data_IF_573165506203
#
_entry.id   IF_573165506203
#
_cell.length_a   1.000
_cell.length_b   1.000
_cell.length_c   1.000
_cell.angle_alpha   90.00
_cell.angle_beta   90.00
_cell.angle_gamma   90.00
#
_symmetry.space_group_name_H-M   'P 1'
#
loop_
_entity.id
_entity.type
_entity.pdbx_description
1 polymer ?
#
# COMPACT_ATOMS: atom_id res chain seq x y z
N UNK A 1 -44.99 -60.39 0.63
CA UNK A 1 -44.06 -59.85 0.05
C UNK A 1 -44.03 -58.04 0.71
N UNK A 2 -42.73 -57.83 0.94
CA UNK A 2 -43.23 -56.15 1.47
C UNK A 2 -42.00 -55.39 0.27
N UNK A 3 -42.42 -54.69 -0.94
CA UNK A 3 -41.56 -53.80 -1.32
C UNK A 3 -40.61 -53.02 -0.81
N UNK A 4 -39.47 -52.66 -0.50
CA UNK A 4 -38.71 -51.83 -0.16
C UNK A 4 -37.89 -50.76 -0.99
N UNK A 5 -38.66 -49.44 -0.90
CA UNK A 5 -38.18 -48.52 -2.16
C UNK A 5 -37.00 -47.97 -1.33
N UNK A 6 -36.25 -47.75 -1.82
CA UNK A 6 -34.75 -47.18 -1.00
C UNK A 6 -34.93 -45.67 -2.15
N UNK A 7 -35.12 -44.47 -1.31
CA UNK A 7 -35.18 -43.22 -1.98
C UNK A 7 -33.24 -42.90 -2.01
N UNK A 8 -33.10 -42.33 -3.18
CA UNK A 8 -31.56 -41.63 -3.26
C UNK A 8 -31.87 -40.58 -2.78
N UNK A 9 -31.28 -39.82 -1.93
CA UNK A 9 -30.91 -38.21 -2.11
C UNK A 9 -30.13 -38.30 -2.59
N UNK A 10 -30.51 -37.21 -3.84
CA UNK A 10 -29.04 -36.45 -4.47
C UNK A 10 -28.57 -35.21 -4.09
N UNK A 11 -27.35 -35.23 -2.99
CA UNK A 11 -26.86 -34.18 -2.92
C UNK A 11 -25.64 -33.15 -3.85
N UNK A 12 -26.96 -32.11 -3.91
CA UNK A 12 -26.26 -31.39 -4.61
C UNK A 12 -25.28 -30.17 -4.58
N UNK A 13 -24.14 -30.68 -4.50
CA UNK A 13 -22.75 -29.75 -4.48
C UNK A 13 -22.64 -28.72 -5.43
N UNK A 14 -23.16 -27.60 -4.44
CA UNK A 14 -22.88 -26.24 -4.74
C UNK A 14 -21.17 -25.86 -4.53
N UNK A 15 -20.66 -25.88 -5.84
CA UNK A 15 -19.38 -25.39 -6.52
C UNK A 15 -19.58 -23.66 -6.28
N UNK A 16 -18.89 -23.56 -5.56
CA UNK A 16 -18.63 -21.80 -5.34
C UNK A 16 -17.72 -21.29 -5.72
N UNK A 17 -18.06 -20.95 -7.31
CA UNK A 17 -17.34 -20.57 -8.48
C UNK A 17 -16.16 -19.15 -7.99
N UNK A 18 -15.81 -18.89 -7.82
CA UNK A 18 -15.24 -17.40 -7.26
C UNK A 18 -15.23 -16.79 -8.38
N UNK A 19 -15.67 -15.83 -8.15
CA UNK A 19 -15.69 -14.63 -9.19
C UNK A 19 -14.56 -13.85 -9.50
N UNK A 20 -14.23 -14.12 -11.10
CA UNK A 20 -13.08 -13.41 -11.73
C UNK A 20 -13.06 -12.09 -12.60
N UNK A 21 -14.42 -11.21 -11.71
CA UNK A 21 -14.49 -10.21 -12.38
C UNK A 21 -13.43 -9.13 -11.89
N UNK A 22 -13.08 -9.07 -10.68
CA UNK A 22 -12.23 -8.18 -10.36
C UNK A 22 -10.97 -7.70 -10.84
N UNK A 23 -10.18 -9.04 -10.80
CA UNK A 23 -8.50 -9.37 -11.87
C UNK A 23 -8.34 -8.07 -12.89
N UNK A 24 -9.23 -7.59 -13.89
CA UNK A 24 -8.43 -6.95 -15.03
C UNK A 24 -9.30 -5.50 -14.19
N UNK A 25 -9.92 -5.37 -13.57
CA UNK A 25 -10.22 -3.55 -12.86
C UNK A 25 -8.97 -3.23 -12.17
N UNK A 26 -8.13 -3.81 -11.55
CA UNK A 26 -7.57 -3.93 -10.44
C UNK A 26 -5.99 -3.60 -11.44
N UNK A 27 -5.70 -4.90 -12.51
CA UNK A 27 -4.81 -4.84 -13.10
C UNK A 27 -4.27 -3.82 -13.80
N UNK A 28 -4.82 -2.43 -14.19
CA UNK A 28 -4.68 -1.82 -14.97
C UNK A 28 -4.59 -0.40 -13.91
N UNK A 29 -4.96 -0.78 -12.47
CA UNK A 29 -4.62 0.72 -11.38
C UNK A 29 -3.11 1.07 -11.18
N UNK A 30 -3.12 1.87 -11.50
CA UNK A 30 -1.50 2.35 -11.44
C UNK A 30 -0.53 2.30 -10.40
N UNK A 31 -1.30 2.34 -8.89
CA UNK A 31 -1.21 1.31 -7.73
C UNK A 31 -1.24 -0.19 -7.10
N UNK A 32 -2.66 -0.48 -7.28
CA UNK A 32 -3.15 -1.67 -7.04
C UNK A 32 -2.94 -2.55 -8.42
N UNK A 33 -2.78 -2.07 -9.64
CA UNK A 33 -2.03 -3.17 -10.53
C UNK A 33 -0.86 -3.55 -10.61
N UNK A 34 0.44 -3.09 -9.37
CA UNK A 34 1.33 -3.61 -9.23
C UNK A 34 1.98 -4.37 -8.67
N UNK A 35 3.14 -5.32 -8.64
CA UNK A 35 3.43 -6.11 -7.84
C UNK A 35 5.32 -5.90 -7.63
N UNK A 36 5.62 -5.59 -6.01
CA UNK A 36 6.41 -5.34 -5.83
C UNK A 36 7.45 -6.14 -4.73
N UNK A 37 8.97 -5.98 -4.56
CA UNK A 37 9.42 -6.93 -4.05
C UNK A 37 9.67 -6.19 -2.57
N UNK A 38 9.45 -7.01 -1.26
CA UNK A 38 10.01 -6.64 0.22
C UNK A 38 11.30 -6.60 0.27
N UNK A 39 11.77 -6.25 1.10
CA UNK A 39 12.72 -6.29 1.49
C UNK A 39 13.49 -7.60 1.73
N UNK A 40 12.98 -8.88 1.64
CA UNK A 40 13.26 -10.02 2.00
C UNK A 40 12.86 -10.95 0.78
N UNK A 41 12.86 -9.92 -0.42
CA UNK A 41 12.79 -10.58 -2.29
C UNK A 41 11.17 -10.94 -1.88
N UNK A 42 10.48 -11.08 -1.31
CA UNK A 42 9.30 -11.80 -1.03
C UNK A 42 8.43 -10.77 -2.38
N UNK A 43 7.53 -10.92 -3.24
CA UNK A 43 6.47 -10.47 -4.31
C UNK A 43 5.51 -9.98 -3.47
N UNK A 44 5.12 -8.46 -3.19
CA UNK A 44 3.65 -8.30 -2.34
C UNK A 44 2.93 -7.56 -3.81
N UNK A 45 1.86 -8.31 -3.88
CA UNK A 45 1.05 -7.53 -4.58
C UNK A 45 0.03 -6.70 -3.87
N UNK A 46 0.01 -5.17 -4.80
CA UNK A 46 -0.17 -4.07 -4.46
C UNK A 46 -2.11 -4.15 -4.25
N UNK A 47 -2.70 -4.96 -5.13
CA UNK A 47 -4.15 -5.27 -4.64
C UNK A 47 -4.42 -5.32 -3.24
N UNK A 48 -4.12 -5.89 -2.51
CA UNK A 48 -3.88 -6.55 -1.33
C UNK A 48 -4.09 -5.36 -0.19
N UNK A 49 -4.36 -4.45 -0.44
CA UNK A 49 -4.01 -3.14 0.19
C UNK A 49 -5.15 -2.33 -0.60
N UNK A 50 -5.82 -2.64 -1.85
CA UNK A 50 -7.42 -2.25 -2.05
C UNK A 50 -8.56 -1.49 -0.81
N UNK A 51 -9.22 -0.72 -0.97
CA UNK A 51 -9.95 -0.44 0.28
C UNK A 51 -9.17 0.68 1.41
N UNK A 52 -7.79 0.07 1.69
CA UNK A 52 -6.90 0.61 2.67
C UNK A 52 -6.56 2.01 2.28
N UNK A 53 -6.29 3.18 3.33
CA UNK A 53 -5.42 4.60 3.53
C UNK A 53 -3.97 3.88 3.59
N UNK A 54 -3.50 4.43 2.24
CA UNK A 54 -1.79 4.33 2.52
C UNK A 54 -0.83 5.81 2.71
N UNK A 55 -0.02 5.15 3.46
CA UNK A 55 1.12 6.34 3.82
C UNK A 55 2.18 6.01 3.24
N UNK A 56 2.52 6.60 2.03
CA UNK A 56 3.96 5.81 1.43
C UNK A 56 4.87 6.68 1.20
N UNK A 57 5.83 6.36 1.65
CA UNK A 57 7.40 7.07 1.95
C UNK A 57 8.65 6.31 1.48
N UNK A 58 8.69 7.23 1.18
CA UNK A 58 10.43 6.85 0.31
C UNK A 58 11.63 7.34 1.78
N UNK A 59 12.10 5.91 1.93
CA UNK A 59 13.22 6.32 3.45
C UNK A 59 14.89 5.89 3.05
N UNK A 60 15.32 6.63 4.31
CA UNK A 60 17.15 6.29 4.11
C UNK A 60 17.45 5.63 5.45
N UNK A 61 18.31 4.84 6.05
CA UNK A 61 18.72 4.54 7.06
C UNK A 61 19.93 5.72 7.48
N UNK A 62 20.41 6.52 6.75
CA UNK A 62 21.57 7.63 6.92
C UNK A 62 21.17 9.12 7.03
N UNK A 63 20.37 9.42 6.93
CA UNK A 63 19.38 11.02 7.09
C UNK A 63 19.36 11.39 8.27
N UNK A 64 19.15 12.50 7.99
CA UNK A 64 18.75 13.54 9.59
C UNK A 64 17.48 13.63 9.81
N UNK A 65 16.44 12.88 8.47
CA UNK A 65 15.51 12.82 9.20
C UNK A 65 15.03 11.13 9.45
N UNK A 66 16.01 10.15 9.61
CA UNK A 66 15.73 8.69 9.90
C UNK A 66 15.12 8.75 11.19
N UNK A 67 14.83 9.09 12.08
CA UNK A 67 14.22 9.09 13.95
C UNK A 67 12.84 9.13 13.05
N UNK A 68 12.07 9.80 12.07
CA UNK A 68 10.86 9.82 11.64
C UNK A 68 10.41 8.29 11.50
N UNK A 69 11.20 6.83 11.33
CA UNK A 69 10.76 5.56 11.45
C UNK A 69 10.12 5.44 12.35
N UNK A 70 10.32 5.97 13.84
CA UNK A 70 9.86 5.69 15.27
C UNK A 70 8.69 6.25 15.36
N UNK A 71 8.15 7.04 14.72
CA UNK A 71 6.52 8.22 14.45
C UNK A 71 6.28 7.35 13.04
N UNK A 72 6.45 7.17 11.99
CA UNK A 72 5.86 6.20 11.26
C UNK A 72 5.49 4.60 12.19
N UNK A 73 6.34 3.82 12.44
CA UNK A 73 5.69 2.35 13.61
C UNK A 73 4.88 3.31 14.52
N UNK A 74 4.63 4.36 15.33
CA UNK A 74 3.65 4.32 16.31
C UNK A 74 2.51 4.75 15.30
N UNK A 75 2.38 5.28 14.25
CA UNK A 75 0.86 5.39 13.47
C UNK A 75 0.59 4.18 12.87
N UNK A 76 1.80 3.85 12.37
CA UNK A 76 1.42 2.47 12.41
C UNK A 76 -0.04 0.76 13.50
N UNK A 77 0.69 1.37 14.42
CA UNK A 77 0.44 0.52 15.70
C UNK A 77 -1.17 1.36 16.02
N UNK A 78 -1.24 2.38 16.22
CA UNK A 78 -2.53 3.03 16.42
C UNK A 78 -3.50 3.19 15.19
N UNK A 79 -2.94 2.85 14.41
CA UNK A 79 -4.26 3.20 12.82
C UNK A 79 -4.53 1.78 12.12
N UNK A 80 -3.19 0.72 11.86
CA UNK A 80 -3.87 -0.09 11.18
C UNK A 80 -4.73 -1.24 11.16
N UNK A 81 -5.62 -0.82 12.43
CA UNK A 81 -6.35 -1.49 12.71
C UNK A 81 -7.98 -0.88 12.23
N UNK A 82 -7.65 0.43 11.89
CA UNK A 82 -8.65 0.92 11.28
C UNK A 82 -8.59 1.35 10.02
N UNK A 83 -7.08 0.61 9.46
CA UNK A 83 -7.06 0.25 7.76
C UNK A 83 -6.04 1.44 7.03
N UNK A 84 -5.26 2.37 8.12
CA UNK A 84 -4.09 2.61 7.54
C UNK A 84 -3.10 1.69 7.33
N UNK A 85 -2.37 1.61 6.24
CA UNK A 85 -0.92 0.74 6.29
C UNK A 85 0.17 1.75 5.64
N UNK A 86 0.90 1.81 6.47
CA UNK A 86 2.63 2.13 5.72
C UNK A 86 3.08 1.81 5.52
N UNK A 87 3.81 2.14 4.13
CA UNK A 87 4.29 1.92 3.18
C UNK A 87 6.25 2.77 3.01
N UNK A 88 7.01 1.63 3.39
CA UNK A 88 8.62 2.01 3.33
C UNK A 88 9.10 1.79 2.45
N UNK A 89 9.54 2.79 1.59
CA UNK A 89 10.24 2.61 0.44
C UNK A 89 12.28 3.06 0.20
N UNK A 90 13.08 2.44 0.57
CA UNK A 90 13.94 2.79 0.65
C UNK A 90 14.49 3.54 -0.72
N UNK A 91 15.46 4.56 -0.76
CA UNK A 91 15.73 5.18 -2.09
C UNK A 91 17.48 5.37 -1.27
N UNK A 92 18.23 5.56 -2.54
CA UNK A 92 19.89 5.80 -2.44
C UNK A 92 20.08 6.85 -3.08
N UNK A 93 18.82 7.77 -4.10
CA UNK A 93 18.93 9.02 -4.84
C UNK A 93 19.10 10.15 -3.95
N UNK A 94 19.45 10.20 -2.87
CA UNK A 94 19.78 11.51 -1.97
C UNK A 94 20.40 11.25 -1.11
N UNK A 95 21.49 11.60 -1.47
CA UNK A 95 22.94 11.95 -0.36
C UNK A 95 23.45 10.40 -0.70
N UNK A 96 22.99 9.71 -1.60
CA UNK A 96 23.58 8.17 -0.93
C UNK A 96 23.25 7.84 0.03
N UNK A 97 22.64 8.36 1.29
CA UNK A 97 22.25 7.51 2.39
C UNK A 97 21.22 6.38 2.75
N UNK A 98 21.11 5.45 1.52
CA UNK A 98 20.35 4.42 1.59
C UNK A 98 21.52 3.21 0.90
N UNK A 99 22.52 3.23 1.92
CA UNK A 99 23.77 1.73 0.65
C UNK A 99 23.33 0.59 0.75
N UNK A 100 23.03 0.07 1.98
CA UNK A 100 22.67 -1.50 2.63
C UNK A 100 22.10 -2.24 1.57
N UNK A 101 22.08 -3.34 2.10
CA UNK A 101 21.40 -4.43 1.22
C UNK A 101 19.87 -4.39 1.69
N UNK A 102 19.11 -5.05 1.28
CA UNK A 102 17.47 -5.24 2.08
C UNK A 102 17.91 -5.88 3.24
N UNK A 103 18.71 -6.62 3.78
CA UNK A 103 18.62 -7.56 4.52
C UNK A 103 19.34 -6.57 5.62
N UNK A 104 20.57 -5.63 5.17
CA UNK A 104 20.93 -4.80 6.38
C UNK A 104 19.89 -3.70 6.77
N UNK A 105 19.18 -3.19 5.50
CA UNK A 105 18.01 -2.22 6.28
C UNK A 105 17.10 -2.50 6.62
N UNK A 106 16.42 -3.80 6.45
CA UNK A 106 15.39 -4.87 7.40
C UNK A 106 16.25 -4.95 8.91
N UNK A 107 17.62 -5.74 9.17
CA UNK A 107 18.43 -5.57 10.57
C UNK A 107 18.06 -4.02 10.83
N UNK A 108 18.31 -2.84 10.54
CA UNK A 108 18.59 -1.86 10.83
C UNK A 108 17.11 -1.22 10.82
N UNK A 109 15.83 -1.48 10.33
CA UNK A 109 14.70 -0.97 11.24
C UNK A 109 14.16 -1.39 11.90
N UNK A 110 14.09 -2.75 11.86
CA UNK A 110 13.36 -3.47 13.29
C UNK A 110 14.49 -3.60 14.52
N UNK A 111 16.03 -3.58 14.48
CA UNK A 111 16.43 -3.72 15.50
C UNK A 111 16.67 -2.10 16.34
N UNK A 112 16.54 -0.65 15.49
CA UNK A 112 16.82 0.52 15.71
C UNK A 112 15.07 0.84 16.51
N UNK A 113 14.20 1.24 15.39
CA UNK A 113 12.99 1.79 15.52
C UNK A 113 11.89 0.58 15.57
N UNK A 114 11.97 -0.96 15.87
CA UNK A 114 11.01 -1.66 15.96
C UNK A 114 10.13 -2.11 14.87
N UNK A 115 10.05 -1.24 13.62
CA UNK A 115 9.77 -1.04 12.43
C UNK A 115 8.85 -2.98 12.01
N UNK A 116 7.33 -2.88 11.89
CA UNK A 116 6.95 -3.64 11.93
C UNK A 116 5.85 -3.50 10.30
N UNK A 117 6.06 -2.23 9.96
CA UNK A 117 5.02 -1.88 9.15
C UNK A 117 5.86 -2.26 7.29
N UNK A 118 4.63 -2.55 6.50
CA UNK A 118 5.43 -2.84 5.26
C UNK A 118 6.43 -2.25 4.77
N UNK A 119 7.52 -2.73 4.65
CA UNK A 119 8.85 -2.60 3.84
C UNK A 119 9.01 -3.18 2.75
N UNK A 120 9.16 -2.46 1.80
CA UNK A 120 9.76 -2.88 0.14
C UNK A 120 11.19 -2.29 -0.36
N UNK A 121 11.77 -3.27 -1.15
CA UNK A 121 12.79 -3.71 -1.98
C UNK A 121 13.28 -1.66 -2.48
N UNK A 122 14.74 -1.47 -2.27
CA UNK A 122 15.20 -0.46 -2.87
C UNK A 122 14.67 -0.16 -3.72
N UNK A 123 14.47 1.24 -4.19
CA UNK A 123 14.10 1.43 -5.73
C UNK A 123 14.37 3.18 -5.84
N UNK A 124 14.58 3.30 -6.77
CA UNK A 124 14.74 4.91 -7.51
C UNK A 124 13.08 5.43 -7.50
N UNK A 125 13.07 6.66 -6.37
CA UNK A 125 11.87 7.20 -6.51
C UNK A 125 11.47 8.25 -7.74
N UNK A 126 12.42 9.11 -8.97
CA UNK A 126 13.00 9.93 -9.64
C UNK A 126 13.56 9.48 -10.96
N UNK A 127 13.38 9.91 -12.05
CA UNK A 127 14.37 9.30 -13.48
C UNK A 127 13.21 8.23 -13.85
N UNK A 128 13.87 7.90 -15.02
CA UNK A 128 13.36 6.35 -16.05
C UNK A 128 13.45 5.49 -15.28
N UNK A 129 14.54 5.12 -14.05
CA UNK A 129 13.79 3.80 -13.59
C UNK A 129 13.33 4.04 -12.13
N UNK A 130 12.58 4.80 -12.27
CA UNK A 130 11.43 4.70 -10.63
C UNK A 130 10.19 3.92 -11.57
N UNK A 131 9.43 2.86 -10.07
CA UNK A 131 8.41 2.25 -10.53
C UNK A 131 7.42 3.14 -11.26
N UNK A 132 6.24 2.73 -11.87
CA UNK A 132 5.16 3.04 -12.34
C UNK A 132 4.19 3.68 -10.94
N UNK A 133 4.58 3.15 -10.09
CA UNK A 133 4.09 3.95 -8.65
C UNK A 133 4.84 5.09 -8.41
N UNK A 134 5.28 5.41 -8.29
CA UNK A 134 6.26 6.72 -7.93
C UNK A 134 5.94 7.76 -9.44
N UNK A 135 5.96 7.43 -10.62
CA UNK A 135 5.86 8.02 -11.53
C UNK A 135 4.11 8.45 -11.18
N UNK A 136 3.47 7.63 -10.74
CA UNK A 136 1.84 7.93 -10.10
C UNK A 136 2.03 9.05 -9.61
N UNK A 137 2.47 8.33 -8.05
CA UNK A 137 2.51 9.92 -7.20
C UNK A 137 3.08 11.27 -7.60
N UNK A 138 3.98 10.99 -8.17
CA UNK A 138 4.75 12.42 -8.75
C UNK A 138 4.09 13.17 -9.45
N UNK A 139 3.50 12.44 -10.03
CA UNK A 139 2.50 12.79 -11.47
C UNK A 139 2.00 14.22 -11.16
N UNK A 140 1.51 15.39 -12.01
CA UNK A 140 0.91 16.73 -12.07
C UNK A 140 -0.64 16.40 -12.14
N UNK A 141 -1.09 15.39 -12.70
CA UNK A 141 -2.12 14.66 -12.98
C UNK A 141 -3.09 14.58 -11.77
N UNK A 142 -2.30 14.36 -10.74
CA UNK A 142 -3.16 13.92 -9.32
C UNK A 142 -3.32 15.28 -9.21
N UNK A 143 -3.72 16.57 -9.74
CA UNK A 143 -3.55 17.70 -8.92
C UNK A 143 -3.37 18.70 -7.68
N UNK A 144 -2.13 17.85 -7.25
CA UNK A 144 -1.61 18.60 -6.29
C UNK A 144 -0.81 19.53 -6.32
N UNK A 145 -0.98 20.10 -5.56
CA UNK A 145 -0.34 21.79 -5.94
C UNK A 145 1.29 21.77 -5.74
N UNK A 146 1.90 21.04 -5.22
CA UNK A 146 3.56 20.66 -5.10
C UNK A 146 3.82 19.16 -5.78
N UNK A 147 2.87 18.65 -6.83
CA UNK A 147 3.46 17.42 -7.93
C UNK A 147 4.65 17.68 -8.37
N UNK A 148 5.31 16.68 -8.70
CA UNK A 148 6.51 16.90 -9.33
C UNK A 148 7.64 15.88 -8.67
N UNK A 149 8.78 15.90 -8.46
CA UNK A 149 9.60 14.87 -8.36
C UNK A 149 10.09 14.85 -7.04
N UNK A 150 9.64 13.98 -6.26
CA UNK A 150 10.66 13.93 -5.11
C UNK A 150 11.71 14.36 -4.49
N UNK A 151 11.92 15.25 -3.83
CA UNK A 151 13.19 16.37 -3.19
C UNK A 151 14.11 15.80 -2.70
N UNK A 152 13.65 14.82 -1.53
CA UNK A 152 14.81 14.15 -0.40
C UNK A 152 13.86 12.90 0.39
N UNK A 153 14.64 12.39 0.89
CA UNK A 153 14.32 11.32 1.85
C UNK A 153 13.05 11.76 2.76
N UNK A 154 12.35 10.52 3.49
CA UNK A 154 11.11 10.75 3.98
C UNK A 154 9.79 12.03 3.46
N UNK A 155 10.27 11.84 2.06
CA UNK A 155 8.47 12.39 1.85
C UNK A 155 7.52 11.47 1.36
N UNK A 156 6.30 11.80 2.20
CA UNK A 156 5.34 10.98 2.48
C UNK A 156 3.76 11.26 1.45
N UNK A 157 3.55 10.47 0.68
CA UNK A 157 2.00 10.80 0.07
C UNK A 157 1.00 9.76 0.59
N UNK A 158 0.28 10.57 0.37
CA UNK A 158 -1.22 10.07 1.44
C UNK A 158 -2.37 9.30 0.53
N UNK A 159 -2.62 8.17 0.14
CA UNK A 159 -3.91 7.70 -0.55
C UNK A 159 -4.92 7.58 -0.42
N UNK A 160 -6.05 7.52 -0.83
CA UNK A 160 -7.23 7.52 -0.21
C UNK A 160 -7.55 5.86 -0.32
N UNK A 161 -8.93 4.83 0.36
CA UNK A 161 -8.95 3.70 0.19
C UNK A 161 -9.28 3.67 -1.13
N UNK A 162 -9.84 4.43 -2.52
CA UNK A 162 -10.13 4.71 -3.67
C UNK A 162 -8.84 4.49 -4.86
N UNK A 163 -7.53 4.61 -3.62
CA UNK A 163 -6.18 4.83 -4.36
C UNK A 163 -6.08 6.17 -5.50
N UNK A 164 -6.93 7.33 -4.69
CA UNK A 164 -6.21 8.80 -5.00
C UNK A 164 -5.11 9.38 -4.26
N UNK A 165 -4.50 9.58 -4.88
CA UNK A 165 -3.48 11.00 -4.08
C UNK A 165 -3.78 11.75 -3.65
N UNK A 166 -4.01 11.96 -2.65
CA UNK A 166 -4.91 13.06 -1.53
C UNK A 166 -3.81 14.17 -1.11
N UNK A 167 -2.89 13.44 -0.63
CA UNK A 167 -1.79 14.67 0.18
C UNK A 167 -0.27 14.16 -0.12
N UNK A 168 0.62 15.53 0.10
CA UNK A 168 2.03 14.92 -0.19
C UNK A 168 2.40 15.94 1.28
N UNK A 169 3.39 15.56 2.18
CA UNK A 169 4.15 15.94 2.68
C UNK A 169 5.82 15.92 2.75
N UNK A 170 6.48 16.89 2.53
CA UNK A 170 7.46 17.31 2.23
C UNK A 170 8.44 16.15 3.43
N UNK A 171 9.55 16.58 3.69
CA UNK A 171 10.70 15.59 4.55
C UNK A 171 10.41 16.18 5.97
N UNK A 172 10.60 17.96 5.87
CA UNK A 172 10.24 18.40 6.94
C UNK A 172 8.94 18.31 7.80
N UNK A 173 8.05 17.84 7.21
CA UNK A 173 6.74 17.15 8.13
C UNK A 173 6.71 16.02 8.67
N UNK A 174 6.93 16.31 9.93
CA UNK A 174 6.60 14.91 11.08
C UNK A 174 5.51 14.20 10.64
N UNK A 175 5.63 12.98 10.63
CA UNK A 175 4.57 12.35 10.51
C UNK A 175 3.65 12.29 11.42
N UNK A 176 3.78 12.81 13.11
CA UNK A 176 2.38 13.32 13.74
C UNK A 176 2.10 14.33 13.77
N UNK A 177 2.87 15.14 13.09
CA UNK A 177 2.02 16.43 12.95
C UNK A 177 0.92 16.27 13.08
N UNK A 178 -0.14 17.77 13.40
CA UNK A 178 -1.36 17.81 13.24
C UNK A 178 -2.07 17.35 11.66
N UNK A 179 -1.19 18.58 10.83
CA UNK A 179 -1.52 18.20 9.53
C UNK A 179 -1.25 16.37 8.98
N UNK A 180 -0.31 15.69 9.10
CA UNK A 180 -0.88 14.44 8.67
C UNK A 180 -1.68 13.91 9.39
N UNK A 181 -1.84 13.61 10.50
CA UNK A 181 -2.89 12.17 11.19
C UNK A 181 -4.09 13.21 11.06
N UNK A 182 -4.59 14.38 10.84
CA UNK A 182 -5.79 15.11 10.47
C UNK A 182 -6.17 14.58 9.18
N UNK A 183 -4.75 14.48 8.05
CA UNK A 183 -5.21 14.08 6.64
C UNK A 183 -5.72 12.81 6.69
N UNK A 184 -4.78 12.15 7.41
CA UNK A 184 -5.06 10.17 7.45
C UNK A 184 -6.25 9.84 8.34
N UNK A 185 -6.57 10.50 9.25
CA UNK A 185 -7.97 10.62 10.18
C UNK A 185 -9.18 10.84 9.52
N UNK A 186 -8.92 11.69 8.33
CA UNK A 186 -9.67 12.19 7.52
C UNK A 186 -10.44 11.53 6.62
N UNK A 187 -9.08 10.58 6.01
CA UNK A 187 -9.55 9.66 5.05
C UNK A 187 -9.75 8.38 5.42
N UNK A 188 -9.51 8.11 6.82
CA UNK A 188 -9.76 6.85 7.59
C UNK A 188 -11.58 7.11 7.88
N UNK A 189 -12.08 7.88 7.81
CA UNK A 189 -13.73 8.21 8.31
C UNK A 189 -14.07 8.05 7.28
N UNK A 190 -13.85 7.57 5.83
CA UNK A 190 -14.48 7.92 4.33
C UNK A 190 -15.05 6.05 4.41
N UNK A 191 -15.88 5.55 4.16
CA UNK A 191 -16.33 4.71 3.40
C UNK A 191 -15.21 3.81 3.02
N UNK A 192 -14.99 2.27 2.96
CA UNK A 192 -14.25 1.94 1.96
C UNK A 192 -15.04 1.71 0.56
N UNK A 193 -14.37 1.61 -0.81
CA UNK A 193 -14.85 0.95 -1.76
C UNK A 193 -15.84 -0.20 -1.69
N UNK A 194 -17.44 0.05 -1.97
CA UNK A 194 -17.78 -1.16 -2.12
C UNK A 194 -17.40 -1.91 -3.44
N UNK A 195 -16.83 -3.24 -2.40
CA UNK A 195 -16.65 -4.37 -3.92
C UNK A 195 -17.86 -4.49 -4.73
N UNK A 196 -17.19 -4.06 -6.08
CA UNK A 196 -18.43 -4.64 -7.25
C UNK A 196 -18.60 -5.44 -7.18
N UNK A 197 -19.89 -6.03 -6.38
CA UNK A 197 -20.40 -7.18 -6.17
C UNK A 197 -21.46 -7.23 -7.53
N UNK A 198 -20.93 -7.31 -9.05
CA UNK A 198 -21.40 -7.14 -9.92
C UNK A 198 -22.75 -8.71 -10.33
N UNK A 199 -24.17 -8.63 -10.03
CA UNK A 199 -25.02 -9.17 -10.02
C UNK A 199 -24.73 -10.18 -11.40
N UNK A 200 -24.32 -11.77 -11.16
CA UNK A 200 -24.65 -12.31 -12.34
C UNK A 200 -25.59 -12.68 -12.61
N UNK A 201 -26.00 -12.12 -14.27
CA UNK A 201 -27.24 -12.34 -15.00
C UNK A 201 -26.84 -13.37 -15.38
N UNK A 202 -28.07 -14.52 -14.80
CA UNK A 202 -28.30 -15.84 -15.32
C UNK A 202 -29.24 -15.60 -16.20
N UNK A 203 -28.17 -15.65 -17.78
CA UNK A 203 -28.92 -15.90 -19.30
C UNK A 203 -29.77 -17.53 -18.92
N UNK A 204 -31.01 -17.53 -18.76
CA UNK A 204 -31.60 -18.35 -19.39
C UNK A 204 -31.41 -18.98 -20.59
#
# INVERSE_FOLDING_TARGET
MQRITAALTFAAVLSVGVAMADDKADSKHPIYGQKMKSLTGKTLDLKEFHGKVLLIVNTASKCGATPQYETLQLLHEALSKRGLVVMGFPCNQFGAQEPGTGKEIATFCKKNYGVEFSMFGKVDVNGKEAPPLFKHLTSEKNGLKDAGPVKWNFEKFLVSREGKVVSRFRTGVEPDSDEVVDAIVTELKKDAPKKDVTPKTDKK
#
